data_IF_853831170418
#
_entry.id   IF_853831170418
#
_cell.length_a   1.000
_cell.length_b   1.000
_cell.length_c   1.000
_cell.angle_alpha   90.00
_cell.angle_beta   90.00
_cell.angle_gamma   90.00
#
_symmetry.space_group_name_H-M   'P 1'
#
loop_
_entity.id
_entity.type
_entity.pdbx_description
1 polymer ?
#
# COMPACT_ATOMS: atom_id res chain seq x y z
N UNK A 1 -6.16 5.72 5.11
CA UNK A 1 -4.69 6.59 4.92
C UNK A 1 -4.49 6.13 3.73
N UNK A 2 -3.37 6.90 2.35
CA UNK A 2 -3.07 6.50 1.52
C UNK A 2 -1.77 7.28 1.66
N UNK A 3 -0.30 6.51 1.62
CA UNK A 3 1.13 7.36 1.40
C UNK A 3 1.25 7.50 -0.26
N UNK A 4 1.56 8.57 -0.06
CA UNK A 4 2.06 9.51 -1.67
C UNK A 4 3.64 9.76 -1.72
N UNK A 5 4.26 9.70 -3.09
CA UNK A 5 5.89 10.68 -2.84
C UNK A 5 6.06 9.85 -4.37
N UNK A 6 7.14 10.85 -4.43
CA UNK A 6 7.79 10.33 -6.33
C UNK A 6 8.43 8.75 -5.63
N UNK A 7 8.91 8.27 -6.78
CA UNK A 7 10.22 7.38 -7.01
C UNK A 7 11.17 7.62 -5.87
N UNK A 8 11.50 6.61 -5.47
CA UNK A 8 12.71 6.70 -4.10
C UNK A 8 12.63 7.34 -3.22
N UNK A 9 10.82 7.89 -2.78
CA UNK A 9 10.82 8.97 -1.47
C UNK A 9 11.11 8.15 -0.49
N UNK A 10 11.07 7.29 -0.37
CA UNK A 10 11.02 6.20 1.09
C UNK A 10 9.72 5.41 1.48
N UNK A 11 8.55 5.68 0.13
CA UNK A 11 7.08 4.67 0.67
C UNK A 11 7.53 3.25 1.04
N UNK A 12 7.91 2.30 0.50
CA UNK A 12 8.82 1.16 0.82
C UNK A 12 9.01 0.67 1.89
N UNK A 13 10.31 1.69 2.07
CA UNK A 13 10.87 1.74 3.74
C UNK A 13 9.87 2.05 4.53
N UNK A 14 9.38 2.99 4.37
CA UNK A 14 7.87 3.04 5.85
C UNK A 14 6.97 2.05 5.81
N UNK A 15 6.41 1.15 4.72
CA UNK A 15 6.30 0.58 4.52
C UNK A 15 6.67 -0.96 5.43
N UNK A 16 7.68 -1.12 4.78
CA UNK A 16 8.91 -2.03 6.05
C UNK A 16 9.01 -1.87 7.22
N UNK A 17 9.04 -0.39 7.71
CA UNK A 17 8.94 -0.18 9.30
C UNK A 17 7.92 -0.44 9.72
N UNK A 18 6.87 0.01 9.20
CA UNK A 18 5.12 -0.06 9.48
C UNK A 18 5.48 -1.89 9.75
N UNK A 19 5.28 -2.76 9.24
CA UNK A 19 5.09 -3.85 9.13
C UNK A 19 6.00 -4.91 9.80
N UNK A 20 7.01 -4.60 10.26
CA UNK A 20 7.84 -4.58 11.28
C UNK A 20 9.22 -5.35 10.52
N UNK A 21 9.65 -5.42 9.40
CA UNK A 21 10.41 -6.20 8.48
C UNK A 21 11.73 -5.42 8.68
N UNK A 22 11.63 -4.31 8.84
CA UNK A 22 12.99 -3.24 8.89
C UNK A 22 12.91 -2.70 10.42
N UNK A 23 14.04 -2.63 10.95
CA UNK A 23 13.86 -1.38 12.31
C UNK A 23 14.26 -0.20 12.21
N UNK A 24 13.34 0.74 12.62
CA UNK A 24 13.84 1.90 12.76
C UNK A 24 15.43 2.36 13.71
N UNK A 25 16.00 2.85 13.13
CA UNK A 25 17.74 3.39 13.81
C UNK A 25 17.08 4.52 15.29
N UNK A 26 16.22 5.29 14.95
CA UNK A 26 15.21 5.92 16.39
C UNK A 26 14.09 6.02 16.30
N UNK A 27 13.12 6.09 16.99
CA UNK A 27 11.97 5.97 17.23
C UNK A 27 11.04 5.21 17.65
N UNK A 28 9.79 5.11 17.91
CA UNK A 28 8.87 4.05 18.47
C UNK A 28 8.04 4.07 17.42
N UNK A 29 7.38 2.44 17.05
CA UNK A 29 6.00 2.23 15.92
C UNK A 29 5.42 1.66 17.19
N UNK A 30 4.17 2.40 16.90
CA UNK A 30 3.10 1.56 17.96
C UNK A 30 1.92 0.84 16.56
N UNK A 31 1.96 -0.41 17.37
CA UNK A 31 0.74 -1.24 16.60
C UNK A 31 -0.54 -1.47 17.50
N UNK A 32 -1.66 -1.72 17.63
CA UNK A 32 -2.28 -2.51 18.69
C UNK A 32 -2.22 -2.42 19.66
N UNK A 33 -1.49 -0.86 20.45
CA UNK A 33 -1.64 -0.57 22.05
C UNK A 33 0.00 -1.09 22.17
N UNK A 34 0.93 -1.80 21.20
CA UNK A 34 2.57 -2.02 21.63
C UNK A 34 3.20 -1.67 20.84
N UNK A 35 4.56 -1.19 21.36
CA UNK A 35 5.55 -1.05 20.51
C UNK A 35 6.76 -2.24 19.66
N UNK A 36 6.44 -2.09 18.92
CA UNK A 36 6.97 -2.57 17.84
C UNK A 36 8.63 -3.50 17.63
N UNK A 37 8.84 -1.89 18.19
CA UNK A 37 10.80 -1.76 18.11
C UNK A 37 11.31 -2.65 19.36
N UNK A 38 10.14 -2.26 20.35
CA UNK A 38 10.80 -3.51 21.64
C UNK A 38 10.38 -4.75 21.70
N UNK A 39 9.83 -5.42 20.66
CA UNK A 39 9.23 -6.61 20.90
C UNK A 39 10.47 -7.70 20.25
N UNK A 40 10.22 -8.89 21.03
CA UNK A 40 10.69 -9.71 20.40
C UNK A 40 10.13 -10.72 19.15
N UNK A 41 11.01 -11.64 18.51
CA UNK A 41 10.45 -12.00 16.96
C UNK A 41 9.11 -12.91 17.49
N UNK A 42 8.86 -13.75 18.81
CA UNK A 42 7.93 -14.27 18.76
C UNK A 42 6.83 -13.25 19.13
N UNK A 43 7.01 -12.43 19.97
CA UNK A 43 5.53 -11.02 20.27
C UNK A 43 5.57 -10.56 18.96
N UNK A 44 6.25 -10.14 17.79
CA UNK A 44 6.14 -9.56 16.70
C UNK A 44 5.19 -10.35 15.44
N UNK A 45 5.65 -11.67 15.46
CA UNK A 45 4.28 -13.01 15.05
C UNK A 45 3.17 -12.47 15.18
N UNK A 46 3.06 -12.21 16.70
CA UNK A 46 1.80 -12.37 16.97
C UNK A 46 0.96 -11.20 16.49
N UNK A 47 1.57 -10.15 16.50
CA UNK A 47 1.16 -8.42 15.98
C UNK A 47 1.40 -8.71 14.32
N UNK A 48 1.95 -9.54 13.72
CA UNK A 48 2.04 -9.90 12.02
C UNK A 48 0.86 -10.85 12.10
N UNK A 49 0.07 -11.63 12.46
CA UNK A 49 -1.03 -12.47 12.70
C UNK A 49 -2.26 -11.11 12.77
N UNK A 50 -2.11 -10.11 12.49
CA UNK A 50 -3.06 -8.80 13.18
C UNK A 50 -3.22 -8.03 12.27
N UNK A 51 -2.71 -8.45 10.95
CA UNK A 51 -2.27 -7.62 9.68
C UNK A 51 -2.16 -8.53 8.35
N UNK A 52 -2.71 -8.11 7.49
CA UNK A 52 -2.81 -8.56 6.26
C UNK A 52 -1.68 -7.71 5.19
N UNK A 53 -0.91 -8.14 4.33
CA UNK A 53 0.15 -7.27 3.48
C UNK A 53 -0.41 -7.76 1.63
N UNK A 54 -1.07 -7.09 1.08
CA UNK A 54 -0.49 -6.93 -0.45
C UNK A 54 0.21 -6.69 -1.07
N UNK A 55 1.51 -7.16 -1.49
CA UNK A 55 2.75 -6.79 -1.94
C UNK A 55 2.54 -6.45 -3.58
N UNK A 56 3.19 -5.52 -4.36
CA UNK A 56 3.23 -5.07 -5.52
C UNK A 56 3.13 -6.39 -6.35
N UNK A 57 4.12 -7.46 -6.28
CA UNK A 57 3.85 -8.57 -7.49
C UNK A 57 2.99 -10.01 -6.94
N UNK A 58 1.86 -9.38 -5.86
CA UNK A 58 0.78 -10.14 -5.18
C UNK A 58 1.88 -11.18 -4.20
N UNK A 59 3.08 -11.57 -4.60
CA UNK A 59 3.95 -12.90 -3.34
C UNK A 59 2.80 -14.22 -3.22
N UNK A 60 2.35 -14.17 -4.22
CA UNK A 60 1.70 -15.85 -4.42
C UNK A 60 3.23 -16.67 -4.87
N UNK A 61 2.57 -17.99 -3.80
CA UNK A 61 3.54 -19.28 -4.00
C UNK A 61 3.23 -19.87 -5.78
N UNK A 62 4.11 -19.36 -6.57
CA UNK A 62 3.55 -19.99 -7.72
C UNK A 62 3.35 -21.87 -8.08
N UNK A 63 4.22 -22.41 -7.09
CA UNK A 63 4.34 -23.76 -7.37
C UNK A 63 2.21 -24.52 -6.15
N UNK A 64 2.12 -23.68 -5.73
CA UNK A 64 0.78 -23.68 -5.35
C UNK A 64 -0.38 -23.27 -5.71
N UNK A 65 -1.49 -23.75 -5.81
CA UNK A 65 -3.08 -23.09 -6.46
C UNK A 65 -2.98 -21.15 -5.60
N UNK A 66 -4.34 -21.26 -5.80
CA UNK A 66 -4.77 -20.12 -5.15
C UNK A 66 -5.35 -20.55 -4.36
N UNK A 67 -6.24 -21.74 -3.82
CA UNK A 67 -6.32 -22.16 -3.19
C UNK A 67 -5.76 -22.42 -1.63
N UNK A 68 -4.53 -23.06 -2.47
CA UNK A 68 -3.45 -23.20 -1.07
C UNK A 68 -2.97 -21.85 -0.39
N UNK A 69 -2.61 -21.00 -1.85
CA UNK A 69 -1.68 -19.91 -0.94
C UNK A 69 -2.62 -19.29 -0.06
N UNK A 70 -4.50 -19.00 -0.23
CA UNK A 70 -5.07 -18.55 0.62
C UNK A 70 -4.97 -19.34 2.34
N UNK A 71 -5.23 -20.98 2.00
CA UNK A 71 -4.63 -21.42 3.02
C UNK A 71 -3.97 -21.70 3.71
N UNK A 72 -2.94 -21.09 3.16
CA UNK A 72 -1.34 -21.34 4.38
C UNK A 72 -1.13 -20.86 5.14
N UNK A 73 -1.98 -19.57 5.47
CA UNK A 73 -1.84 -18.79 6.46
C UNK A 73 -3.06 -19.21 7.82
N UNK A 74 -3.86 -19.70 7.09
CA UNK A 74 -4.27 -20.48 8.24
C UNK A 74 -3.96 -21.67 8.55
N UNK A 75 -3.44 -22.52 7.90
CA UNK A 75 -2.80 -23.76 8.67
C UNK A 75 -1.59 -23.56 8.83
N UNK A 76 -0.27 -22.37 9.47
CA UNK A 76 0.46 -22.03 9.65
C UNK A 76 -0.14 -21.38 10.67
N UNK A 77 -0.84 -21.10 10.67
CA UNK A 77 -0.88 -20.09 12.44
C UNK A 77 -2.60 -20.56 13.27
N UNK A 78 -3.10 -21.22 13.06
CA UNK A 78 -4.19 -21.89 13.70
C UNK A 78 -4.30 -23.38 13.49
N UNK A 79 -5.43 -23.76 14.56
CA UNK A 79 -5.62 -25.45 14.77
C UNK A 79 -6.52 -25.54 14.03
N UNK A 80 -7.39 -24.98 13.11
CA UNK A 80 -8.74 -25.20 12.66
C UNK A 80 -8.39 -26.83 11.98
N UNK A 81 -9.69 -27.48 11.92
CA UNK A 81 -9.58 -28.62 10.59
C UNK A 81 -9.87 -28.47 9.28
N UNK A 82 -8.89 -29.49 8.39
CA UNK A 82 -9.22 -28.97 7.16
C UNK A 82 -10.24 -28.53 6.51
N UNK A 83 -11.11 -29.40 6.93
CA UNK A 83 -12.66 -29.18 6.34
C UNK A 83 -13.03 -27.48 6.72
N UNK A 84 -12.56 -26.82 7.90
CA UNK A 84 -13.03 -25.94 8.43
C UNK A 84 -12.27 -24.73 7.52
N UNK A 85 -10.46 -25.08 7.07
CA UNK A 85 -9.77 -24.43 6.03
C UNK A 85 -10.18 -24.22 4.92
N UNK A 86 -10.97 -25.36 4.31
CA UNK A 86 -11.41 -25.03 3.11
C UNK A 86 -13.12 -24.42 3.30
N UNK A 87 -13.47 -24.27 3.88
CA UNK A 87 -14.72 -23.62 4.26
C UNK A 87 -14.35 -21.80 3.86
N UNK A 88 -13.23 -21.51 4.90
CA UNK A 88 -12.74 -19.90 4.97
C UNK A 88 -12.44 -19.91 3.99
N UNK A 89 -11.17 -20.70 3.17
CA UNK A 89 -10.63 -19.98 1.62
C UNK A 89 -11.78 -20.06 0.61
N UNK A 90 -12.75 -21.12 0.49
CA UNK A 90 -13.90 -20.88 -0.46
C UNK A 90 -14.58 -19.16 -0.06
N UNK A 91 -14.72 -18.67 1.29
CA UNK A 91 -15.60 -17.53 1.68
C UNK A 91 -14.31 -16.46 1.14
N UNK A 92 -12.94 -16.53 1.69
CA UNK A 92 -12.08 -15.49 0.92
C UNK A 92 -11.81 -15.42 -0.43
N UNK A 93 -12.10 -16.16 -0.74
CA UNK A 93 -12.00 -16.63 -3.00
C UNK A 93 -13.46 -15.89 -3.41
N UNK A 94 -14.02 -16.32 -2.66
CA UNK A 94 -15.58 -15.23 -2.94
C UNK A 94 -15.62 -14.11 -2.55
N UNK A 95 -15.13 -13.29 -1.60
CA UNK A 95 -14.49 -12.26 -1.38
C UNK A 95 -14.22 -11.15 -2.70
N UNK A 96 -13.02 -11.60 -3.28
CA UNK A 96 -12.26 -11.55 -4.22
C UNK A 96 -12.90 -11.86 -5.78
N UNK A 97 -14.16 -12.30 -5.83
CA UNK A 97 -14.45 -13.26 -6.45
C UNK A 97 -13.82 -14.09 -7.88
N UNK A 98 -12.46 -14.74 -6.86
CA UNK A 98 -11.72 -16.03 -7.33
C UNK A 98 -12.09 -16.96 -7.25
N UNK A 99 -13.38 -17.71 -6.12
CA UNK A 99 -13.90 -19.09 -6.15
C UNK A 99 -13.56 -19.90 -7.03
N UNK A 100 -14.14 -19.78 -8.41
CA UNK A 100 -13.87 -20.86 -9.62
C UNK A 100 -12.52 -21.34 -10.03
N UNK A 101 -11.99 -19.79 -9.57
CA UNK A 101 -10.74 -20.19 -10.26
C UNK A 101 -9.50 -20.90 -9.13
N UNK A 102 -9.90 -21.35 -7.98
CA UNK A 102 -9.56 -22.09 -6.75
C UNK A 102 -8.44 -22.66 -6.98
N UNK A 103 -8.68 -24.05 -7.98
CA UNK A 103 -7.65 -24.65 -8.25
C UNK A 103 -6.25 -24.49 -9.57
N UNK A 104 -6.32 -23.13 -10.11
CA UNK A 104 -5.30 -22.74 -11.16
C UNK A 104 -4.32 -22.40 -10.23
N UNK A 105 -2.93 -22.56 -10.83
CA UNK A 105 -1.40 -21.66 -10.25
C UNK A 105 -2.10 -20.27 -10.73
N UNK A 106 -0.90 -19.93 -9.71
CA UNK A 106 -0.75 -18.48 -9.98
C UNK A 106 -0.10 -17.82 -11.61
N UNK A 107 1.04 -18.67 -12.24
CA UNK A 107 1.34 -18.54 -13.79
C UNK A 107 -0.18 -19.14 -14.84
N UNK A 108 -1.64 -19.21 -14.43
CA UNK A 108 -1.90 -19.49 -15.29
C UNK A 108 -3.63 -18.49 -15.14
N UNK A 109 -3.06 -17.31 -14.57
CA UNK A 109 -4.11 -16.33 -14.20
C UNK A 109 -3.61 -14.61 -14.59
N UNK A 110 -4.35 -13.67 -14.73
CA UNK A 110 -4.27 -12.68 -15.14
C UNK A 110 -3.64 -11.60 -14.14
N UNK A 111 -2.86 -10.74 -14.23
CA UNK A 111 -1.92 -10.06 -12.74
C UNK A 111 -3.25 -9.10 -12.50
N UNK A 112 -4.61 -8.62 -12.56
CA UNK A 112 -5.69 -8.31 -11.85
C UNK A 112 -5.73 -9.35 -10.73
N UNK A 113 -5.65 -10.66 -11.39
CA UNK A 113 -6.60 -12.22 -10.52
C UNK A 113 -5.11 -12.14 -9.46
N UNK A 114 -4.24 -12.19 -9.59
CA UNK A 114 -3.24 -12.06 -9.04
C UNK A 114 -2.95 -11.17 -7.98
N UNK A 115 -3.42 -9.98 -7.85
CA UNK A 115 -3.62 -9.41 -7.09
C UNK A 115 -4.53 -9.34 -6.09
N UNK A 116 -5.70 -9.92 -6.82
CA UNK A 116 -7.14 -9.99 -6.00
C UNK A 116 -6.95 -11.29 -4.83
N UNK A 117 -6.31 -12.74 -6.21
CA UNK A 117 -5.64 -13.79 -4.65
C UNK A 117 -4.57 -13.43 -3.86
N UNK A 118 -3.82 -12.26 -4.29
CA UNK A 118 -2.88 -11.78 -3.02
C UNK A 118 -3.88 -11.03 -1.89
N UNK A 119 -4.75 -10.28 -2.23
CA UNK A 119 -5.58 -9.91 -1.32
C UNK A 119 -6.39 -10.78 -0.64
N UNK A 120 -6.96 -11.81 -1.36
CA UNK A 120 -7.38 -13.21 -0.79
C UNK A 120 -6.64 -13.78 0.68
N UNK A 121 -5.46 -14.08 0.16
CA UNK A 121 -4.15 -14.77 1.04
C UNK A 121 -4.02 -13.47 2.27
N UNK A 122 -4.03 -12.19 2.07
CA UNK A 122 -4.06 -10.88 2.81
C UNK A 122 -4.86 -11.14 4.12
N UNK A 123 -6.14 -11.44 3.66
CA UNK A 123 -7.32 -11.60 4.98
C UNK A 123 -7.76 -12.79 5.32
N UNK A 124 -6.66 -13.88 4.84
CA UNK A 124 -7.05 -15.40 4.96
C UNK A 124 -7.10 -15.23 7.11
N UNK A 125 -6.41 -14.53 7.75
CA UNK A 125 -6.12 -14.87 9.10
C UNK A 125 -7.29 -13.18 9.62
N UNK A 126 -8.25 -12.77 9.26
CA UNK A 126 -9.22 -11.98 9.12
C UNK A 126 -8.30 -10.09 9.96
N UNK A 127 -7.34 -10.07 9.26
CA UNK A 127 -6.52 -9.01 9.82
C UNK A 127 -7.15 -7.81 10.29
N UNK A 128 -7.15 -6.99 11.02
CA UNK A 128 -7.38 -5.48 11.40
C UNK A 128 -7.32 -4.31 10.80
N UNK A 129 -6.00 -4.83 10.20
CA UNK A 129 -5.24 -3.77 9.10
C UNK A 129 -4.60 -4.66 7.64
N UNK A 130 -4.84 -3.79 6.68
CA UNK A 130 -4.25 -4.23 5.67
C UNK A 130 -3.92 -2.79 5.07
N UNK A 131 -2.54 -3.47 4.46
CA UNK A 131 -1.33 -2.77 4.06
C UNK A 131 -1.15 -3.16 2.22
N UNK A 132 -0.87 -2.26 1.87
CA UNK A 132 -0.70 -2.51 0.06
C UNK A 132 0.27 -1.59 -0.11
N UNK A 133 1.21 -1.83 -1.35
CA UNK A 133 2.27 -1.68 -1.67
C UNK A 133 2.12 -1.78 -3.22
N UNK A 134 1.90 -0.71 -3.83
CA UNK A 134 1.41 -0.33 -4.88
C UNK A 134 0.07 -1.25 -5.70
N UNK A 135 -1.07 -1.49 -5.43
CA UNK A 135 -2.05 -2.42 -5.50
C UNK A 135 -2.22 -2.30 -6.76
N UNK A 136 -2.60 -1.15 -7.97
CA UNK A 136 -2.76 -1.46 -9.18
C UNK A 136 -1.33 -1.09 -10.06
N UNK A 137 -0.43 -0.77 -9.76
CA UNK A 137 0.55 -1.25 -10.52
C UNK A 137 0.93 -2.06 -11.52
N UNK A 138 0.83 -1.75 -12.65
CA UNK A 138 1.00 -2.73 -14.25
C UNK A 138 -0.07 -3.15 -14.31
N UNK A 139 -1.18 -2.61 -13.81
CA UNK A 139 -2.46 -3.06 -14.28
C UNK A 139 -2.96 -2.15 -15.55
N UNK A 140 -3.91 -2.76 -16.40
CA UNK A 140 -4.28 -1.84 -16.82
C UNK A 140 -5.55 -0.70 -15.93
N UNK A 141 -5.82 0.56 -16.68
CA UNK A 141 -6.23 1.52 -16.01
C UNK A 141 -7.81 0.71 -15.35
N UNK A 142 -8.72 -0.11 -16.72
CA UNK A 142 -10.27 -0.82 -16.13
C UNK A 142 -9.47 -1.34 -14.58
N UNK A 143 -8.84 -2.62 -14.64
CA UNK A 143 -8.75 -3.25 -13.99
C UNK A 143 -8.26 -2.75 -12.41
N UNK A 144 -7.30 -1.85 -12.76
CA UNK A 144 -7.17 -0.99 -11.39
C UNK A 144 -8.13 -0.59 -10.80
N UNK A 145 -9.27 0.40 -11.47
CA UNK A 145 -10.24 0.51 -11.14
C UNK A 145 -11.27 -0.34 -10.15
N UNK A 146 -11.44 -1.63 -10.81
CA UNK A 146 -11.73 -2.79 -10.35
C UNK A 146 -10.92 -3.24 -9.01
N UNK A 147 -9.62 -2.78 -8.31
CA UNK A 147 -9.36 -2.84 -7.34
C UNK A 147 -9.58 -2.34 -6.27
N UNK A 148 -9.50 -1.06 -7.05
CA UNK A 148 -9.71 0.33 -6.04
C UNK A 148 -11.25 -0.01 -5.43
N UNK A 149 -12.25 -0.28 -6.26
CA UNK A 149 -13.58 -0.16 -5.77
C UNK A 149 -13.38 -2.12 -4.97
N UNK A 150 -13.14 -3.29 -5.01
CA UNK A 150 -12.55 -3.91 -4.51
C UNK A 150 -11.91 -3.93 -2.83
N UNK A 151 -10.88 -2.88 -2.78
CA UNK A 151 -10.51 -2.77 -1.94
C UNK A 151 -11.31 -1.77 -0.85
N UNK A 152 -12.00 -0.90 -1.26
CA UNK A 152 -13.22 -0.02 -1.55
C UNK A 152 -13.97 -0.83 -0.38
N UNK A 153 -14.68 -1.98 -1.26
CA UNK A 153 -15.96 -2.99 -0.70
C UNK A 153 -15.30 -3.56 0.71
N UNK A 154 -14.06 -4.20 0.38
CA UNK A 154 -13.79 -4.79 1.52
C UNK A 154 -13.08 -4.17 3.28
N UNK A 155 -12.63 -2.46 2.86
CA UNK A 155 -12.59 -1.98 3.94
C UNK A 155 -14.08 -1.51 4.58
N UNK A 156 -14.67 -1.61 3.57
CA UNK A 156 -16.37 -0.98 4.13
C UNK A 156 -16.92 -2.42 4.63
N UNK A 157 -17.26 -3.12 4.27
CA UNK A 157 -17.90 -4.60 4.76
C UNK A 157 -17.37 -5.55 5.97
N UNK A 158 -15.70 -5.50 6.25
CA UNK A 158 -14.88 -6.02 7.16
C UNK A 158 -14.87 -5.00 8.15
N UNK A 159 -14.67 -3.70 7.96
CA UNK A 159 -14.27 -3.30 8.61
C UNK A 159 -12.80 -2.67 8.94
N UNK A 160 -12.32 -3.23 8.16
CA UNK A 160 -10.63 -3.28 8.09
C UNK A 160 -10.46 -2.47 8.12
N UNK A 161 -8.74 -1.95 8.75
CA UNK A 161 -8.06 -0.41 8.55
C UNK A 161 -7.09 -0.24 7.18
N UNK A 162 -7.39 0.72 6.30
CA UNK A 162 -6.40 0.03 4.90
C UNK A 162 -5.14 0.86 4.76
N UNK A 163 -4.46 0.86 4.75
CA UNK A 163 -3.22 2.25 4.89
C UNK A 163 -2.21 1.43 3.02
N UNK A 164 -2.27 2.25 2.23
CA UNK A 164 -2.24 2.02 0.91
C UNK A 164 -0.78 2.87 0.76
N UNK A 165 0.24 2.42 0.08
CA UNK A 165 1.19 3.27 -0.52
C UNK A 165 1.42 2.95 -1.95
N UNK A 166 1.18 4.13 -2.62
CA UNK A 166 0.71 4.34 -4.17
C UNK A 166 1.83 5.53 -4.57
N UNK A 167 1.95 5.57 -6.00
CA UNK A 167 2.37 6.75 -6.78
C UNK A 167 1.34 6.95 -7.98
N UNK A 168 0.28 6.03 -7.78
CA UNK A 168 -1.33 6.53 -9.03
C UNK A 168 -2.23 7.43 -8.64
N UNK A 169 -1.82 8.41 -8.47
CA UNK A 169 -2.95 9.35 -8.18
C UNK A 169 -4.20 9.40 -8.37
N UNK A 170 -4.42 8.62 -9.34
CA UNK A 170 -6.42 8.42 -9.80
C UNK A 170 -6.71 7.94 -8.95
N UNK A 171 -6.14 6.56 -8.81
CA UNK A 171 -6.10 5.28 -7.62
C UNK A 171 -6.05 5.96 -6.13
N UNK A 172 -5.10 6.52 -5.83
CA UNK A 172 -4.94 7.44 -4.58
C UNK A 172 -6.14 8.49 -3.81
N UNK A 173 -6.68 8.92 -5.29
CA UNK A 173 -7.86 10.06 -4.88
C UNK A 173 -8.96 9.41 -4.84
N UNK A 174 -8.94 7.84 -5.41
CA UNK A 174 -10.47 7.16 -5.46
C UNK A 174 -10.54 6.69 -4.28
N UNK A 175 -9.28 5.94 -3.27
CA UNK A 175 -9.73 4.81 -2.17
C UNK A 175 -9.60 5.68 -1.11
N UNK A 176 -8.38 6.99 -0.68
CA UNK A 176 -8.56 7.76 0.09
C UNK A 176 -9.11 8.49 0.85
N UNK A 177 -9.30 8.27 2.19
CA UNK A 177 -10.32 9.31 3.34
C UNK A 177 -9.13 10.46 3.51
N UNK A 178 -7.82 10.06 3.97
CA UNK A 178 -6.71 10.81 4.71
C UNK A 178 -5.48 10.66 3.61
N UNK A 179 -4.97 11.67 3.38
CA UNK A 179 -3.61 11.51 2.15
C UNK A 179 -2.35 11.58 3.13
N UNK A 180 -1.08 11.47 2.91
CA UNK A 180 0.13 11.62 3.36
C UNK A 180 0.95 12.02 1.98
N UNK A 181 1.83 13.17 2.28
CA UNK A 181 2.92 13.05 1.01
C UNK A 181 4.23 12.72 1.74
N UNK A 182 5.06 12.01 1.01
CA UNK A 182 6.51 11.82 1.28
C UNK A 182 7.11 12.45 0.18
N UNK A 183 8.57 12.42 0.80
CA UNK A 183 9.08 13.44 0.04
C UNK A 183 10.61 13.04 0.55
N UNK A 184 11.86 12.73 0.15
CA UNK A 184 12.89 12.09 0.74
C UNK A 184 13.05 11.76 1.96
N UNK A 185 12.07 10.60 2.79
CA UNK A 185 11.98 10.14 3.74
C UNK A 185 11.70 11.32 4.86
N UNK A 186 10.58 12.65 4.19
CA UNK A 186 10.11 13.30 5.30
C UNK A 186 8.25 13.40 4.83
N UNK A 187 7.60 13.65 5.66
CA UNK A 187 6.27 13.56 5.77
C UNK A 187 6.22 15.30 5.18
N UNK A 188 5.76 15.46 4.08
CA UNK A 188 5.66 16.97 4.15
C UNK A 188 4.25 17.26 4.74
N UNK A 189 2.99 16.71 4.52
CA UNK A 189 1.72 16.73 4.91
C UNK A 189 0.74 15.95 5.30
N UNK A 190 -0.07 15.20 6.36
CA UNK A 190 -1.12 14.18 6.14
C UNK A 190 -2.32 15.24 6.21
N UNK A 191 -3.03 15.47 5.15
CA UNK A 191 -4.33 15.62 5.32
C UNK A 191 -5.78 15.03 5.01
N UNK A 192 -6.69 15.47 4.64
CA UNK A 192 -7.66 14.72 4.19
C UNK A 192 -8.01 14.88 2.49
N UNK A 193 -8.85 14.20 2.09
CA UNK A 193 -8.70 14.22 0.48
C UNK A 193 -9.13 15.29 0.08
N UNK A 194 -10.21 15.98 0.82
CA UNK A 194 -10.93 17.17 0.41
C UNK A 194 -9.30 18.27 0.10
N UNK A 195 -8.51 18.27 1.16
CA UNK A 195 -7.70 19.06 0.98
C UNK A 195 -6.56 19.04 -0.02
N UNK A 196 -6.51 17.96 0.14
CA UNK A 196 -5.14 17.49 -1.49
C UNK A 196 -6.38 18.25 -2.68
N UNK A 197 -7.24 17.75 -2.96
CA UNK A 197 -8.02 17.97 -4.09
C UNK A 197 -8.32 19.61 -4.61
N UNK A 198 -8.34 20.56 -3.07
CA UNK A 198 -8.61 22.10 -3.24
C UNK A 198 -7.15 22.49 -3.84
N UNK A 199 -6.07 21.88 -3.40
CA UNK A 199 -4.75 22.15 -3.67
C UNK A 199 -4.01 21.96 -5.12
N UNK A 200 -4.59 20.81 -5.46
CA UNK A 200 -4.85 20.44 -6.88
C UNK A 200 -5.28 21.10 -7.75
N UNK A 201 -6.74 21.29 -7.52
CA UNK A 201 -7.23 22.57 -8.57
C UNK A 201 -6.74 24.06 -8.20
N UNK A 202 -6.25 24.44 -7.68
CA UNK A 202 -5.57 25.70 -7.41
C UNK A 202 -4.91 25.89 -8.60
N UNK A 203 -5.18 27.56 -8.96
CA UNK A 203 -4.52 28.24 -10.06
C UNK A 203 -3.40 28.22 -9.53
N UNK A 204 -1.94 28.21 -10.50
CA UNK A 204 -0.93 28.58 -10.56
C UNK A 204 -0.65 29.75 -9.64
N UNK A 205 -1.34 30.90 -9.96
CA UNK A 205 -0.64 32.45 -9.60
C UNK A 205 -0.89 31.99 -7.96
N UNK A 206 -1.99 31.46 -7.42
CA UNK A 206 -2.45 31.79 -5.85
C UNK A 206 -1.31 30.34 -5.24
N UNK A 207 -0.77 29.14 -5.82
CA UNK A 207 0.19 28.74 -5.71
C UNK A 207 1.95 29.24 -5.05
N UNK A 208 1.84 30.05 -5.74
CA UNK A 208 3.05 31.07 -5.96
C UNK A 208 3.39 31.51 -4.54
N UNK A 209 2.19 31.65 -3.89
CA UNK A 209 2.48 32.42 -2.15
C UNK A 209 2.02 31.38 -1.16
N UNK A 210 1.96 30.05 -1.55
CA UNK A 210 2.32 29.18 -0.52
C UNK A 210 3.42 28.63 0.19
N UNK A 211 3.32 27.70 1.28
CA UNK A 211 4.66 27.12 1.77
C UNK A 211 5.04 26.51 0.67
N UNK A 212 6.54 26.14 0.55
CA UNK A 212 7.61 25.33 -0.60
C UNK A 212 6.82 24.26 -0.55
N UNK A 213 6.53 23.30 0.63
CA UNK A 213 6.10 22.16 0.69
C UNK A 213 4.63 21.91 -0.04
N UNK A 214 3.72 22.43 0.21
CA UNK A 214 2.37 22.81 -0.56
C UNK A 214 2.74 22.89 -1.93
N UNK A 215 3.72 23.77 -2.62
CA UNK A 215 3.74 23.68 -4.05
C UNK A 215 4.28 22.74 -4.78
N UNK A 216 5.04 21.84 -3.84
CA UNK A 216 5.81 20.61 -4.33
C UNK A 216 4.71 19.48 -4.08
N UNK A 217 3.66 19.59 -3.28
CA UNK A 217 2.42 18.31 -3.60
C UNK A 217 1.66 18.74 -4.74
N UNK A 218 1.17 20.27 -4.67
CA UNK A 218 1.25 20.13 -5.95
C UNK A 218 1.44 19.78 -7.44
N UNK A 219 2.63 20.41 -7.49
CA UNK A 219 3.85 19.95 -8.43
C UNK A 219 3.49 18.19 -8.94
N UNK A 220 3.65 17.46 -7.41
CA UNK A 220 3.26 15.90 -7.59
C UNK A 220 1.94 15.84 -8.05
N UNK A 221 1.19 16.14 -7.51
CA UNK A 221 -0.42 15.54 -8.31
C UNK A 221 -0.56 16.29 -9.53
N UNK A 222 -0.24 17.20 -10.02
CA UNK A 222 -0.60 17.60 -11.78
C UNK A 222 0.35 16.85 -12.62
N UNK A 223 1.17 16.47 -12.02
CA UNK A 223 2.86 16.40 -12.89
C UNK A 223 3.12 17.40 -13.54
N UNK A 224 3.24 18.70 -13.27
CA UNK A 224 3.70 19.48 -13.72
C UNK A 224 5.08 19.52 -14.31
N UNK A 225 5.96 20.19 -15.64
CA UNK A 225 7.05 19.39 -15.54
C UNK A 225 8.12 20.79 -14.98
N UNK A 226 7.66 21.91 -14.48
CA UNK A 226 8.23 22.73 -13.77
C UNK A 226 8.27 23.30 -12.42
N UNK A 227 8.66 23.09 -11.83
CA UNK A 227 8.22 23.75 -10.15
C UNK A 227 9.70 23.19 -9.25
N UNK A 228 9.13 23.55 -7.99
CA UNK A 228 10.27 23.56 -6.71
C UNK A 228 11.09 21.62 -7.27
N UNK A 229 10.04 20.45 -7.54
CA UNK A 229 10.57 19.39 -7.37
C UNK A 229 11.98 18.88 -8.81
N UNK A 230 11.25 19.94 -9.58
CA UNK A 230 12.34 19.83 -10.59
C UNK A 230 13.87 21.26 -10.77
N UNK A 231 13.39 22.11 -10.08
CA UNK A 231 14.43 23.26 -9.58
C UNK A 231 15.43 22.46 -8.57
N UNK A 232 14.71 21.73 -7.38
CA UNK A 232 16.07 21.10 -6.99
C UNK A 232 16.48 19.91 -7.19
N UNK A 233 16.22 19.13 -8.70
CA UNK A 233 16.92 17.92 -9.42
C UNK A 233 17.97 19.01 -10.38
N UNK A 234 18.01 20.08 -10.81
CA UNK A 234 18.55 21.10 -11.36
C UNK A 234 19.42 21.19 -10.80
N UNK A 235 19.47 21.54 -9.19
CA UNK A 235 20.45 22.01 -8.75
C UNK A 235 21.66 21.06 -7.85
N UNK A 236 21.29 19.71 -7.75
CA UNK A 236 22.08 18.74 -7.08
C UNK A 236 22.77 17.36 -8.30
N UNK A 237 22.21 18.18 -9.48
CA UNK A 237 22.68 16.80 -10.43
C UNK A 237 24.07 16.95 -11.20
N UNK A 238 24.72 18.25 -11.42
CA UNK A 238 25.31 19.00 -13.03
C UNK A 238 26.78 19.77 -11.86
N UNK A 239 25.81 20.69 -11.50
CA UNK A 239 27.14 22.26 -10.74
C UNK A 239 27.46 21.08 -9.13
N UNK A 240 27.42 20.55 -8.53
CA UNK A 240 27.96 19.55 -7.25
C UNK A 240 28.77 18.33 -8.26
N UNK A 241 28.69 17.98 -9.21
CA UNK A 241 29.44 16.39 -9.99
C UNK A 241 30.25 16.91 -10.82
N UNK A 242 30.48 19.12 -11.37
CA UNK A 242 31.53 19.07 -12.10
C UNK A 242 32.35 20.08 -10.98
N UNK A 243 31.98 20.68 -9.66
CA UNK A 243 32.99 21.45 -9.23
C UNK A 243 33.23 20.84 -7.64
N UNK A 244 33.12 19.57 -6.96
CA UNK A 244 32.81 19.44 -5.86
C UNK A 244 33.02 19.63 -4.90
N UNK A 245 31.67 20.34 -3.90
CA UNK A 245 31.87 20.63 -2.86
C UNK A 245 32.86 20.02 -1.45
#
# INVERSE_FOLDING_TARGET
MVIMGGSGSGKSTSLRLMIGSMRPDRGSIEMFGRDICALNESQLNDVRKQFGILFQSGALFNSMTIAENVALPLQEHTRLDQDIIDIQVKIKLELVGLREHADLLPSQISGGMKKRAGLARALALDPKVLFYDEPSAGLDPVTSAQIDQLMLALTKQLGVTSVVVTHEMDSAFTIADRMAMLDKGRILKVETRQWYERLRDMPLEQVRGLPEDEQLIRQFLRGDADGPITARRDQSAFTDDLFGA
#
